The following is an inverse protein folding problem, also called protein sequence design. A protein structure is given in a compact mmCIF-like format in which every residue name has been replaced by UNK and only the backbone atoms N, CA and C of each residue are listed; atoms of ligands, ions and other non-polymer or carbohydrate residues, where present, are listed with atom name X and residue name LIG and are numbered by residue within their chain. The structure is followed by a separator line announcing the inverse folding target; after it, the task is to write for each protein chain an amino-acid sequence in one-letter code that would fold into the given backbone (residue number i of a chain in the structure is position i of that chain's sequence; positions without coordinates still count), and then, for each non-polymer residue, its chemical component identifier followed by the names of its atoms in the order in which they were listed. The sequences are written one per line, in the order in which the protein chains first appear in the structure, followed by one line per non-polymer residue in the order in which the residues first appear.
data_IF_386785998697
#
_entry.id   IF_386785998697
#
_cell.length_a   1.000
_cell.length_b   1.000
_cell.length_c   1.000
_cell.angle_alpha   90.00
_cell.angle_beta   90.00
_cell.angle_gamma   90.00
#
_symmetry.space_group_name_H-M   'P 1'
#
loop_
_entity.id
_entity.type
_entity.pdbx_description
1 polymer ?
#
# COMPACT_ATOMS: atom_id res chain seq x y z
N UNK A 1 21.43 13.44 -12.96
CA UNK A 1 19.87 13.05 -11.71
C UNK A 1 20.75 13.85 -10.32
N UNK A 2 19.74 14.15 -9.43
CA UNK A 2 20.24 14.48 -8.40
C UNK A 2 19.69 13.35 -7.58
N UNK A 3 19.82 13.09 -6.23
CA UNK A 3 19.42 12.24 -5.11
C UNK A 3 17.91 12.46 -4.89
N UNK A 4 17.57 13.58 -5.15
CA UNK A 4 16.02 13.77 -5.12
C UNK A 4 15.00 13.50 -5.77
N UNK A 5 15.35 13.42 -7.45
CA UNK A 5 14.86 12.05 -8.35
C UNK A 5 14.91 10.77 -7.66
N UNK A 6 15.56 10.20 -7.23
CA UNK A 6 15.52 8.99 -6.94
C UNK A 6 14.56 8.22 -5.63
N UNK A 7 14.50 9.56 -4.12
CA UNK A 7 13.97 9.93 -3.36
C UNK A 7 12.54 10.08 -4.30
N UNK A 8 12.15 10.93 -4.86
CA UNK A 8 10.79 11.28 -5.60
C UNK A 8 10.12 9.99 -5.98
N UNK A 9 11.06 9.36 -6.98
CA UNK A 9 10.45 7.91 -7.75
C UNK A 9 10.21 6.79 -6.70
N UNK A 10 10.71 7.03 -5.25
CA UNK A 10 10.74 5.71 -4.63
C UNK A 10 9.21 5.92 -3.79
N UNK A 11 8.90 7.38 -3.65
CA UNK A 11 7.96 7.64 -2.70
C UNK A 11 6.73 7.38 -3.58
N UNK A 12 6.83 7.87 -4.63
CA UNK A 12 6.00 7.77 -5.92
C UNK A 12 5.71 5.88 -6.23
N UNK A 13 6.55 5.28 -5.94
CA UNK A 13 6.11 4.20 -6.50
C UNK A 13 5.56 3.21 -5.15
N UNK A 14 5.92 3.72 -4.09
CA UNK A 14 5.15 3.71 -2.89
C UNK A 14 3.70 3.69 -2.69
N UNK A 15 3.39 5.12 -3.03
CA UNK A 15 1.94 5.67 -2.78
C UNK A 15 0.95 4.96 -3.97
N UNK A 16 1.81 4.40 -5.08
CA UNK A 16 1.01 3.73 -6.14
C UNK A 16 0.75 2.14 -6.06
N UNK A 17 1.79 1.34 -5.09
CA UNK A 17 1.34 0.36 -4.30
C UNK A 17 0.35 0.88 -3.41
N UNK A 18 0.37 1.37 -2.69
CA UNK A 18 -0.83 2.00 -1.92
C UNK A 18 -2.04 1.78 -2.60
N UNK A 19 -2.31 2.39 -3.27
CA UNK A 19 -3.36 2.72 -3.76
C UNK A 19 -3.88 1.52 -4.82
N UNK A 20 -2.89 0.64 -5.16
CA UNK A 20 -3.52 -1.17 -6.16
C UNK A 20 -3.50 -1.56 -4.76
N UNK A 21 -2.71 -1.75 -3.80
CA UNK A 21 -3.53 -2.59 -2.71
C UNK A 21 -4.64 -2.13 -1.83
N UNK A 22 -4.89 -0.44 -1.62
CA UNK A 22 -6.05 -0.47 -1.28
C UNK A 22 -7.23 -0.66 -2.09
N UNK A 23 -7.39 -0.92 -3.77
CA UNK A 23 -8.04 -1.70 -4.34
C UNK A 23 -8.06 -2.91 -4.50
N UNK A 24 -6.80 -3.60 -4.49
CA UNK A 24 -6.91 -4.87 -3.84
C UNK A 24 -8.32 -5.61 -2.92
N UNK A 25 -8.16 -4.59 -1.67
CA UNK A 25 -8.87 -5.05 -0.63
C UNK A 25 -9.96 -4.60 -0.23
N UNK A 26 -10.22 -3.51 -1.59
CA UNK A 26 -12.04 -3.47 -1.92
C UNK A 26 -12.17 -4.60 -2.53
N UNK A 27 -11.65 -5.27 -3.18
CA UNK A 27 -12.50 -5.89 -4.07
C UNK A 27 -12.21 -7.41 -3.33
N UNK A 28 -11.58 -7.87 -2.26
CA UNK A 28 -11.57 -8.93 -1.29
C UNK A 28 -13.08 -8.69 -0.96
N UNK A 29 -12.95 -7.48 -0.26
CA UNK A 29 -13.90 -7.22 0.32
C UNK A 29 -15.39 -7.77 0.21
N UNK A 30 -15.15 -6.85 -0.98
CA UNK A 30 -16.27 -6.77 -1.77
C UNK A 30 -16.77 -8.43 -2.24
N UNK A 31 -15.64 -9.61 -2.38
CA UNK A 31 -15.86 -10.73 -3.31
C UNK A 31 -16.33 -11.38 -1.26
N UNK A 32 -16.16 -11.16 -0.69
CA UNK A 32 -16.72 -11.67 0.78
C UNK A 32 -18.01 -11.56 1.07
N UNK A 33 -18.33 -9.98 0.89
CA UNK A 33 -19.93 -9.81 0.96
C UNK A 33 -20.71 -10.54 0.25
N UNK A 34 -20.06 -11.06 -0.64
CA UNK A 34 -20.88 -12.04 -1.64
C UNK A 34 -20.71 -13.33 -1.72
N UNK A 35 -20.11 -13.39 -0.37
CA UNK A 35 -19.77 -14.77 0.10
C UNK A 35 -18.84 -15.91 -1.46
N UNK A 36 -18.27 -15.31 -2.32
CA UNK A 36 -17.31 -15.78 -3.16
C UNK A 36 -16.07 -15.91 -3.07
N UNK A 37 -15.34 -15.43 -1.59
CA UNK A 37 -14.37 -15.14 -1.29
C UNK A 37 -14.14 -16.71 -0.32
N UNK A 38 -13.19 -17.38 -0.67
CA UNK A 38 -13.06 -18.63 0.08
C UNK A 38 -11.92 -18.48 1.43
N UNK A 39 -10.85 -17.95 0.77
CA UNK A 39 -9.41 -17.60 2.27
C UNK A 39 -9.65 -16.24 2.49
N UNK A 40 -9.83 -16.15 3.48
CA UNK A 40 -9.89 -14.78 4.52
C UNK A 40 -8.93 -14.05 4.85
N UNK A 41 -7.39 -15.11 4.85
CA UNK A 41 -6.36 -14.63 5.05
C UNK A 41 -5.48 -13.79 3.98
N UNK A 42 -6.17 -13.68 3.00
CA UNK A 42 -5.71 -12.53 1.51
C UNK A 42 -5.98 -11.29 2.06
N UNK A 43 -7.27 -10.99 2.66
CA UNK A 43 -7.59 -10.09 3.14
C UNK A 43 -6.48 -9.30 4.46
N UNK A 44 -6.44 -10.44 5.39
CA UNK A 44 -5.62 -10.06 6.43
C UNK A 44 -3.97 -9.26 5.93
N UNK A 45 -3.80 -9.95 4.98
CA UNK A 45 -2.13 -9.89 4.31
C UNK A 45 -2.53 -8.63 3.28
N UNK A 46 -3.29 -8.12 3.15
CA UNK A 46 -3.55 -7.00 2.57
C UNK A 46 -3.30 -6.36 3.14
N UNK A 47 -4.44 -6.26 4.07
CA UNK A 47 -4.35 -5.12 5.41
C UNK A 47 -3.32 -4.70 5.78
N UNK A 48 -2.15 -5.71 5.89
CA UNK A 48 -0.92 -5.76 6.73
C UNK A 48 0.16 -4.78 5.78
N UNK A 49 0.05 -5.54 4.49
CA UNK A 49 0.61 -4.77 3.54
C UNK A 49 0.26 -3.60 3.42
N UNK A 50 -1.13 -2.71 3.52
CA UNK A 50 -1.40 -1.58 3.18
C UNK A 50 -0.91 -0.73 4.45
N UNK A 51 -0.89 -0.96 6.14
CA UNK A 51 -0.24 -0.65 7.18
C UNK A 51 1.28 -0.35 7.06
N UNK A 52 1.75 -1.28 6.11
CA UNK A 52 3.53 -1.21 6.12
C UNK A 52 3.66 -0.42 5.03
N UNK A 53 2.84 -0.15 4.14
CA UNK A 53 3.22 0.72 2.99
C UNK A 53 2.98 2.29 3.67
N UNK A 54 2.07 2.28 4.50
CA UNK A 54 1.50 3.69 4.89
C UNK A 54 2.71 4.02 5.68
N UNK A 55 3.34 2.95 6.79
CA UNK A 55 4.05 3.69 7.12
C UNK A 55 5.79 3.98 6.97
N UNK A 56 6.19 3.00 5.55
CA UNK A 56 7.16 3.52 4.96
C UNK A 56 7.17 4.75 3.90
N UNK A 57 6.00 5.06 3.82
CA UNK A 57 5.48 6.26 3.38
C UNK A 57 5.88 7.43 4.02
N UNK A 58 5.44 7.44 5.02
CA UNK A 58 5.32 8.02 6.29
C UNK A 58 6.47 8.52 6.35
N UNK A 59 7.95 7.53 6.94
CA UNK A 59 8.68 7.47 7.62
C UNK A 59 10.04 8.07 5.91
N UNK A 60 9.12 8.23 4.90
CA UNK A 60 10.31 8.64 3.75
C UNK A 60 9.69 10.34 3.94
N UNK A 61 8.79 10.42 3.90
CA UNK A 61 8.22 11.86 4.18
C UNK A 61 8.86 12.50 5.59
N UNK A 62 9.02 12.25 6.87
CA UNK A 62 10.03 12.43 8.01
C UNK A 62 11.41 12.48 7.13
N UNK A 63 11.85 11.61 6.44
CA UNK A 63 13.49 11.24 6.52
C UNK A 63 13.56 13.09 5.64
N UNK A 64 12.55 13.57 4.49
CA UNK A 64 13.00 14.38 3.57
C UNK A 64 12.45 15.72 4.19
N UNK A 65 12.15 15.77 5.43
CA UNK A 65 11.71 16.99 6.24
C UNK A 65 12.87 17.60 7.03
N UNK A 66 13.63 15.99 7.49
CA UNK A 66 15.06 16.34 8.22
C UNK A 66 15.95 16.88 7.84
#
# INVERSE_FOLDING_TARGET
MSDDDKKNGQLNDLKAELIDSQDALQNLVFQKSMQQLEDLSQIKKTRKKIARLKTLIHESKILDNS
#
